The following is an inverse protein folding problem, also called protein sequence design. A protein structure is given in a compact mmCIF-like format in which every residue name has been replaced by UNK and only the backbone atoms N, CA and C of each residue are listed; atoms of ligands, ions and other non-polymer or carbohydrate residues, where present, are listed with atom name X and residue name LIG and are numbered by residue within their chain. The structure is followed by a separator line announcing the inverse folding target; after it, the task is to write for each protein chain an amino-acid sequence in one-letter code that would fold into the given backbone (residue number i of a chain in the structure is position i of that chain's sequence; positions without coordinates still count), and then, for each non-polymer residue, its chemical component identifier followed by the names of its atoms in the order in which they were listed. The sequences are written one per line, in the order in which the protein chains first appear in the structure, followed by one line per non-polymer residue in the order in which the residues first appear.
data_IF_383371615141
#
_entry.id   IF_383371615141
#
_cell.length_a   1.000
_cell.length_b   1.000
_cell.length_c   1.000
_cell.angle_alpha   90.00
_cell.angle_beta   90.00
_cell.angle_gamma   90.00
#
_symmetry.space_group_name_H-M   'P 1'
#
loop_
_entity.id
_entity.type
_entity.pdbx_description
1 polymer ?
#
# COMPACT_ATOMS: atom_id res chain seq x y z
N UNK A 1 15.96 14.83 -18.52
CA UNK A 1 16.47 13.34 -18.89
C UNK A 1 15.26 12.58 -18.90
N UNK A 2 15.04 12.06 -20.35
CA UNK A 2 14.13 11.15 -20.99
C UNK A 2 13.10 10.19 -20.08
N UNK A 3 12.17 10.40 -19.96
CA UNK A 3 11.07 9.27 -19.88
C UNK A 3 11.04 8.32 -20.62
N UNK A 4 11.00 7.49 -20.18
CA UNK A 4 10.79 5.93 -21.07
C UNK A 4 9.91 5.65 -21.91
N UNK A 5 9.37 6.05 -23.02
CA UNK A 5 8.10 5.70 -23.36
C UNK A 5 8.03 4.41 -24.12
N UNK A 6 8.70 3.41 -23.18
CA UNK A 6 8.44 1.76 -23.06
C UNK A 6 7.10 1.43 -22.09
N UNK A 7 6.22 2.24 -21.33
CA UNK A 7 5.42 1.50 -21.10
C UNK A 7 4.42 0.35 -22.02
N UNK A 8 4.09 -0.89 -21.53
CA UNK A 8 3.17 -1.96 -22.32
C UNK A 8 2.15 -0.88 -22.19
N UNK A 9 1.56 -1.16 -23.39
CA UNK A 9 0.36 -0.57 -23.65
C UNK A 9 -0.56 -2.16 -23.33
N UNK A 10 -1.60 -1.96 -22.06
CA UNK A 10 -2.21 -3.02 -21.98
C UNK A 10 -3.82 -2.98 -23.09
N UNK A 11 -4.23 -4.05 -23.45
CA UNK A 11 -5.51 -3.73 -23.92
C UNK A 11 -6.93 -2.94 -23.31
N UNK A 12 -7.28 -2.20 -22.91
CA UNK A 12 -8.33 -1.58 -22.74
C UNK A 12 -9.52 -2.62 -21.68
N UNK A 13 -9.31 -3.65 -22.17
CA UNK A 13 -10.25 -4.63 -21.12
C UNK A 13 -9.58 -5.52 -19.87
N UNK A 14 -8.26 -5.16 -20.18
CA UNK A 14 -7.09 -5.88 -18.93
C UNK A 14 -6.95 -4.47 -18.23
N UNK A 15 -6.55 -3.20 -18.95
CA UNK A 15 -6.14 -2.00 -17.95
C UNK A 15 -7.67 -1.79 -17.23
N UNK A 16 -8.45 -1.55 -17.45
CA UNK A 16 -10.10 -1.73 -17.12
C UNK A 16 -9.81 -2.40 -15.31
N UNK A 17 -10.17 -3.65 -15.80
CA UNK A 17 -9.78 -5.00 -14.73
C UNK A 17 -8.64 -4.36 -13.80
N UNK A 18 -7.59 -4.25 -13.98
CA UNK A 18 -6.29 -3.97 -13.24
C UNK A 18 -6.63 -2.62 -12.11
N UNK A 19 -6.90 -1.73 -12.91
CA UNK A 19 -7.57 -0.51 -12.25
C UNK A 19 -8.55 -0.48 -11.57
N UNK A 20 -9.73 -1.36 -11.41
CA UNK A 20 -10.90 -1.49 -10.46
C UNK A 20 -10.41 -2.80 -10.09
N UNK A 21 -9.27 -3.80 -9.85
CA UNK A 21 -8.64 -4.06 -8.98
C UNK A 21 -7.78 -3.51 -7.79
N UNK A 22 -6.94 -2.92 -8.59
CA UNK A 22 -6.09 -1.30 -7.75
C UNK A 22 -7.29 -0.71 -7.06
N UNK A 23 -7.94 0.23 -7.29
CA UNK A 23 -8.75 0.50 -6.32
C UNK A 23 -9.26 -0.47 -5.33
N UNK A 24 -10.04 -1.55 -5.50
CA UNK A 24 -10.16 -2.78 -4.49
C UNK A 24 -9.52 -2.87 -3.21
N UNK A 25 -8.01 -3.06 -4.05
CA UNK A 25 -6.59 -3.46 -3.16
C UNK A 25 -6.26 -1.77 -2.54
N UNK A 26 -6.60 -0.87 -2.67
CA UNK A 26 -6.12 0.45 -2.37
C UNK A 26 -7.35 0.65 -0.99
N UNK A 27 -8.80 0.01 -1.29
CA UNK A 27 -9.89 0.60 0.13
C UNK A 27 -8.88 -0.45 0.97
N UNK A 28 -8.61 -1.86 0.87
CA UNK A 28 -8.71 -2.65 1.62
C UNK A 28 -7.29 -2.53 2.50
N UNK A 29 -6.44 -1.63 2.22
CA UNK A 29 -5.32 -1.38 2.57
C UNK A 29 -5.61 -0.18 3.70
N UNK A 30 -6.49 0.87 3.23
CA UNK A 30 -6.98 1.86 3.98
C UNK A 30 -7.95 1.71 4.84
N UNK A 31 -8.84 0.30 4.72
CA UNK A 31 -9.65 0.25 5.58
C UNK A 31 -8.71 -0.46 7.46
N UNK A 32 -7.08 -0.87 6.71
CA UNK A 32 -6.69 -1.46 7.95
C UNK A 32 -5.92 0.12 8.02
N UNK A 33 -5.16 0.72 7.35
CA UNK A 33 -4.28 1.74 7.62
C UNK A 33 -5.01 2.32 8.95
N UNK A 34 -6.32 3.29 8.25
CA UNK A 34 -7.32 3.91 9.02
C UNK A 34 -7.31 3.08 10.55
N UNK A 35 -7.62 2.05 10.60
CA UNK A 35 -7.69 1.16 11.67
C UNK A 35 -6.06 0.74 12.86
N UNK A 36 -5.31 1.16 11.63
CA UNK A 36 -3.55 0.86 13.01
C UNK A 36 -3.67 2.93 12.84
N UNK A 37 -4.40 3.68 13.00
CA UNK A 37 -4.33 4.65 13.53
C UNK A 37 -5.20 5.28 14.42
N UNK A 38 -6.51 4.37 14.27
CA UNK A 38 -7.37 5.04 15.33
C UNK A 38 -7.26 3.58 16.52
N UNK A 39 -7.51 4.17 17.97
CA UNK A 39 -7.20 3.12 19.01
C UNK A 39 -8.55 2.46 18.82
N UNK A 40 -8.38 1.03 18.57
CA UNK A 40 -9.43 0.54 19.46
C UNK A 40 -10.68 -0.13 18.12
N UNK A 41 -9.89 0.82 16.76
CA UNK A 41 -10.77 0.19 15.34
C UNK A 41 -9.18 -0.75 14.63
N UNK A 42 -8.90 -1.71 15.52
CA UNK A 42 -8.00 -2.29 14.63
C UNK A 42 -7.95 -2.95 13.62
N UNK A 43 -7.58 -2.25 12.28
CA UNK A 43 -8.26 -3.37 11.08
C UNK A 43 -7.53 -4.78 11.41
N UNK A 44 -7.89 -5.67 10.50
CA UNK A 44 -7.59 -6.73 10.87
C UNK A 44 -6.75 -7.65 9.64
N UNK A 45 -5.93 -7.48 10.56
CA UNK A 45 -4.39 -8.37 9.78
C UNK A 45 -4.67 -9.86 8.77
N UNK A 46 -5.47 -10.68 8.68
CA UNK A 46 -6.28 -11.20 7.76
C UNK A 46 -6.56 -10.35 6.69
N UNK A 47 -7.12 -9.37 6.57
CA UNK A 47 -7.76 -8.40 5.80
C UNK A 47 -6.37 -7.59 5.03
N UNK A 48 -5.35 -7.14 6.33
CA UNK A 48 -4.29 -6.57 5.29
C UNK A 48 -3.22 -7.81 4.45
N UNK A 49 -3.48 -8.71 4.73
CA UNK A 49 -2.63 -10.27 4.21
C UNK A 49 -3.41 -10.58 3.23
N UNK A 50 -5.19 -10.33 2.90
CA UNK A 50 -5.96 -10.77 1.88
C UNK A 50 -5.45 -9.59 0.43
N UNK A 51 -5.08 -8.42 1.26
CA UNK A 51 -4.60 -7.29 0.32
C UNK A 51 -3.49 -7.22 -0.31
N UNK A 52 -2.48 -7.85 0.42
CA UNK A 52 -1.11 -7.46 0.18
C UNK A 52 -0.87 -9.45 -0.64
N UNK A 53 -1.56 -10.08 -0.55
CA UNK A 53 -1.28 -11.02 -1.52
C UNK A 53 -2.08 -11.00 -2.58
N UNK A 54 -3.21 -10.00 -2.78
CA UNK A 54 -4.08 -9.48 -4.21
C UNK A 54 -2.76 -8.99 -4.89
N UNK A 55 -2.07 -7.99 -4.45
CA UNK A 55 -1.32 -7.27 -4.95
C UNK A 55 0.09 -8.41 -5.11
N UNK A 56 0.57 -9.11 -4.84
CA UNK A 56 1.46 -9.80 -5.41
C UNK A 56 1.03 -10.74 -6.34
N UNK A 57 0.00 -11.07 -6.12
CA UNK A 57 -0.79 -12.13 -7.67
C UNK A 57 -1.14 -11.20 -8.66
N UNK A 58 -2.11 -10.15 -8.36
CA UNK A 58 -1.84 -9.49 -9.76
C UNK A 58 -0.98 -8.84 -9.96
N UNK A 59 0.17 -8.49 -9.59
CA UNK A 59 1.30 -7.50 -9.98
C UNK A 59 2.14 -7.74 -10.99
N UNK A 60 2.02 -9.40 -11.84
CA UNK A 60 2.24 -9.93 -12.70
C UNK A 60 1.56 -9.68 -14.21
N UNK A 61 0.25 -9.76 -13.56
CA UNK A 61 -0.49 -9.29 -15.12
C UNK A 61 -0.39 -7.89 -15.80
N UNK A 62 0.45 -7.07 -14.64
CA UNK A 62 0.36 -5.69 -14.98
C UNK A 62 2.06 -5.52 -14.90
N UNK A 63 2.85 -6.33 -15.62
CA UNK A 63 4.34 -5.89 -15.93
C UNK A 63 4.61 -4.88 -16.84
N UNK A 64 5.65 -3.81 -17.03
CA UNK A 64 5.65 -3.13 -18.16
C UNK A 64 4.77 -1.94 -17.90
N UNK A 65 3.53 -2.16 -17.25
CA UNK A 65 2.30 -0.90 -17.44
C UNK A 65 2.82 0.12 -16.20
N UNK A 66 2.14 1.18 -16.32
CA UNK A 66 2.02 1.96 -15.45
C UNK A 66 1.58 1.82 -14.10
N UNK A 67 0.47 0.46 -14.45
CA UNK A 67 -0.49 0.08 -13.02
C UNK A 67 0.73 -1.11 -12.00
N UNK A 68 1.56 -1.53 -12.92
CA UNK A 68 3.19 -2.08 -12.57
C UNK A 68 3.56 -1.45 -10.54
N UNK A 69 3.92 -0.55 -11.24
CA UNK A 69 3.73 0.87 -10.45
C UNK A 69 3.00 1.09 -9.04
N UNK A 70 1.97 0.75 -9.10
CA UNK A 70 0.76 0.75 -8.23
C UNK A 70 0.68 -0.43 -7.35
N UNK A 71 1.10 -1.58 -7.96
CA UNK A 71 1.30 -2.44 -7.06
C UNK A 71 2.71 -2.80 -6.51
N UNK A 72 3.86 -2.84 -6.91
CA UNK A 72 4.93 -2.31 -6.40
C UNK A 72 5.16 -1.13 -5.28
N UNK A 73 4.39 -0.30 -5.32
CA UNK A 73 4.19 0.84 -4.45
C UNK A 73 3.63 0.18 -3.01
N UNK A 74 2.12 -0.57 -3.26
CA UNK A 74 1.64 -0.96 -2.32
C UNK A 74 2.57 -2.09 -1.31
N UNK A 75 3.01 -2.76 -2.34
CA UNK A 75 3.83 -3.94 -1.61
C UNK A 75 5.27 -3.42 -0.55
N UNK A 76 5.89 -2.50 -1.42
CA UNK A 76 6.73 -2.06 -0.34
C UNK A 76 6.19 -1.32 0.70
N UNK A 77 5.10 -0.48 0.46
CA UNK A 77 4.42 0.64 1.46
C UNK A 77 4.58 -0.81 2.87
N UNK A 78 3.73 -2.07 2.74
CA UNK A 78 3.22 -2.74 3.70
C UNK A 78 4.59 -3.14 3.90
N UNK A 79 5.58 -3.93 3.10
CA UNK A 79 7.08 -4.25 3.71
C UNK A 79 7.77 -3.54 4.51
N UNK A 80 7.52 -2.12 4.67
CA UNK A 80 8.32 -0.97 5.14
C UNK A 80 7.27 -0.96 6.48
N UNK A 81 6.30 -1.12 6.27
CA UNK A 81 5.20 -0.76 7.32
C UNK A 81 5.57 -1.88 8.17
N UNK A 82 5.56 -3.23 7.90
CA UNK A 82 5.98 -4.57 8.52
C UNK A 82 7.10 -4.04 9.19
N UNK A 83 8.60 -4.17 8.77
CA UNK A 83 10.09 -4.04 8.84
C UNK A 83 10.06 -3.03 10.46
N UNK A 84 9.36 -1.66 10.04
CA UNK A 84 9.44 -0.66 11.06
C UNK A 84 8.61 -1.03 12.44
N UNK A 85 7.52 -1.86 11.85
CA UNK A 85 6.67 -2.11 13.58
C UNK A 85 7.41 -3.37 14.52
N UNK A 86 8.04 -4.25 13.86
CA UNK A 86 9.20 -4.96 14.26
C UNK A 86 10.14 -4.40 14.62
N UNK A 87 10.96 -3.47 14.22
CA UNK A 87 11.99 -2.87 14.90
C UNK A 87 12.05 -1.78 15.96
N UNK A 88 10.19 -1.27 16.10
CA UNK A 88 10.15 -0.47 16.98
C UNK A 88 9.20 -1.72 18.03
N UNK A 89 8.93 -2.72 18.01
CA UNK A 89 8.47 -3.42 19.06
C UNK A 89 8.84 -3.23 20.90
N UNK A 90 10.07 -3.40 20.70
CA UNK A 90 11.07 -3.09 21.78
C UNK A 90 10.68 -2.13 22.86
N UNK A 91 10.29 -0.75 22.38
CA UNK A 91 9.85 0.28 22.74
C UNK A 91 8.58 0.24 23.98
N UNK A 92 7.35 -0.61 23.66
CA UNK A 92 6.78 -0.89 24.52
C UNK A 92 6.93 -2.03 25.85
N UNK A 93 8.39 -2.27 25.65
CA UNK A 93 9.33 -2.92 27.15
C UNK A 93 9.61 -1.82 27.66
N UNK A 94 10.06 -0.81 27.08
CA UNK A 94 10.84 0.70 27.35
C UNK A 94 10.13 1.63 27.70
N UNK A 95 8.99 1.59 28.13
CA UNK A 95 7.63 2.82 28.55
C UNK A 95 7.06 2.46 27.28
N UNK A 96 5.63 2.61 28.13
CA UNK A 96 4.07 2.20 27.07
C UNK A 96 3.95 3.56 26.32
N UNK A 97 4.40 4.97 26.30
CA UNK A 97 4.02 5.96 25.96
C UNK A 97 4.91 6.39 24.29
N UNK A 98 6.49 5.73 24.78
CA UNK A 98 7.23 5.63 23.40
C UNK A 98 6.88 4.73 22.21
N UNK A 99 6.01 3.52 22.75
CA UNK A 99 5.77 2.21 21.75
C UNK A 99 4.46 3.44 21.36
N UNK A 100 3.66 3.39 22.18
CA UNK A 100 1.87 4.40 21.18
C UNK A 100 2.82 5.73 20.32
N UNK A 101 3.59 6.21 20.51
CA UNK A 101 4.06 7.58 19.15
C UNK A 101 5.07 7.08 18.31
N UNK A 102 6.06 5.57 18.04
CA UNK A 102 6.22 5.30 17.18
C UNK A 102 5.37 4.28 16.47
N UNK A 103 4.31 3.65 16.81
CA UNK A 103 3.44 2.71 16.09
C UNK A 103 2.36 3.92 15.68
N UNK A 104 2.06 4.62 16.65
CA UNK A 104 1.66 6.33 15.74
C UNK A 104 1.72 6.63 13.94
N UNK A 105 2.75 7.22 14.76
CA UNK A 105 3.92 7.49 13.35
C UNK A 105 4.19 6.95 12.09
N UNK A 106 4.06 5.39 12.70
CA UNK A 106 4.12 4.62 11.08
C UNK A 106 2.60 4.30 10.84
N UNK A 107 1.92 4.34 11.31
CA UNK A 107 0.08 4.12 11.05
C UNK A 107 -0.11 5.21 10.07
N UNK A 108 0.16 6.63 10.61
CA UNK A 108 0.32 7.48 9.54
C UNK A 108 1.45 7.54 8.65
N UNK A 109 2.09 7.59 9.03
CA UNK A 109 2.66 7.38 7.40
C UNK A 109 2.08 5.85 6.43
N UNK A 110 2.11 5.19 6.96
CA UNK A 110 1.71 4.02 6.03
C UNK A 110 0.20 4.24 5.70
N UNK A 111 -1.21 5.05 6.25
CA UNK A 111 -1.80 5.73 5.88
C UNK A 111 -1.96 6.83 4.54
N UNK A 112 -0.96 7.48 4.71
CA UNK A 112 -0.41 8.69 3.88
C UNK A 112 0.03 8.31 2.38
N UNK A 113 0.60 6.75 2.61
CA UNK A 113 1.09 6.00 1.22
C UNK A 113 -0.04 5.42 0.74
N UNK A 114 -0.93 5.03 1.23
CA UNK A 114 -2.40 4.21 0.39
C UNK A 114 -3.05 5.26 -0.14
N UNK A 115 -3.13 6.71 0.66
CA UNK A 115 -4.44 7.67 -0.34
C UNK A 115 -3.46 8.55 -0.86
N UNK A 116 -1.96 8.41 -1.17
CA UNK A 116 -1.54 9.15 -2.20
C UNK A 116 -1.52 8.33 -3.33
N UNK A 117 -1.36 6.71 -3.28
CA UNK A 117 -1.08 5.87 -4.12
C UNK A 117 -2.41 5.89 -5.15
N UNK A 118 -3.87 6.14 -4.26
CA UNK A 118 -4.82 5.86 -4.58
C UNK A 118 -5.21 7.60 -5.56
N UNK A 119 -5.30 8.00 -4.87
CA UNK A 119 -5.15 9.68 -5.62
C UNK A 119 -4.43 9.63 -6.97
N UNK A 120 -3.56 9.07 -6.53
CA UNK A 120 -2.92 8.65 -8.54
C UNK A 120 -3.45 7.78 -9.11
N UNK A 121 -3.64 6.85 -8.86
CA UNK A 121 -4.40 5.71 -9.37
C UNK A 121 -5.89 6.29 -9.81
N UNK A 122 -6.62 7.32 -9.54
CA UNK A 122 -7.54 8.32 -9.73
C UNK A 122 -7.06 8.79 -10.68
N UNK A 123 -6.36 9.34 -10.67
CA UNK A 123 -5.48 10.14 -12.20
C UNK A 123 -5.08 9.52 -13.27
N UNK A 124 -5.13 8.57 -13.25
CA UNK A 124 -3.76 7.55 -14.22
C UNK A 124 -2.82 8.01 -14.12
N UNK A 125 -2.20 7.92 -12.98
CA UNK A 125 -0.73 8.35 -13.20
C UNK A 125 0.03 7.55 -12.26
N UNK A 126 1.33 7.26 -13.07
CA UNK A 126 2.35 5.71 -11.83
C UNK A 126 2.82 6.77 -10.94
N UNK A 127 3.02 5.43 -9.74
CA UNK A 127 3.69 5.77 -9.06
C UNK A 127 5.15 5.89 -9.13
N UNK A 128 5.80 6.51 -8.18
CA UNK A 128 7.13 6.50 -8.50
C UNK A 128 7.78 5.37 -7.74
N UNK A 129 8.44 4.76 -8.15
CA UNK A 129 9.07 3.14 -8.01
C UNK A 129 9.90 2.66 -8.51
#
# INVERSE_FOLDING_TARGET
MAQTDNAVVLSGETEASLRTVGHISYALHAIVAVGAVLPGAQGSVLLLLVAFFLDLYKRGDAQGSWQESHFRWRIRSVVFSAIAYTVTAPLWLLLIAPGWVAWGVISLWFLYRVLRGWLALNDRRPMPV
#
